data_IF_026431310607
#
_entry.id   IF_026431310607
#
_cell.length_a   1.000
_cell.length_b   1.000
_cell.length_c   1.000
_cell.angle_alpha   90.00
_cell.angle_beta   90.00
_cell.angle_gamma   90.00
#
_symmetry.space_group_name_H-M   'P 1'
#
loop_
_entity.id
_entity.type
_entity.pdbx_description
1 polymer ?
#
# COMPACT_ATOMS: atom_id res chain seq x y z
N UNK A 1 8.59 5.86 13.14
CA UNK A 1 8.38 6.61 11.40
C UNK A 1 7.37 6.12 10.58
N UNK A 2 6.72 7.45 9.70
CA UNK A 2 5.73 7.17 8.51
C UNK A 2 5.17 5.80 8.32
N UNK A 3 6.80 4.62 8.42
CA UNK A 3 6.62 3.14 7.32
C UNK A 3 6.06 2.59 8.85
N UNK A 4 6.15 2.54 9.76
CA UNK A 4 5.30 1.55 10.45
C UNK A 4 4.47 1.93 11.47
N UNK A 5 3.56 3.07 11.50
CA UNK A 5 2.31 3.77 11.52
C UNK A 5 1.70 3.66 10.60
N UNK A 6 2.05 4.70 9.47
CA UNK A 6 0.54 5.14 8.53
C UNK A 6 0.71 4.11 7.32
N UNK A 7 1.79 3.09 7.03
CA UNK A 7 2.07 2.95 6.02
C UNK A 7 1.43 1.39 6.07
N UNK A 8 1.14 0.42 7.11
CA UNK A 8 0.35 -0.26 7.63
C UNK A 8 -1.22 -0.02 7.62
N UNK A 9 -1.71 1.05 8.01
CA UNK A 9 -2.94 1.63 7.99
C UNK A 9 -3.30 2.25 6.20
N UNK A 10 -2.72 2.46 5.75
CA UNK A 10 -2.37 2.77 4.34
C UNK A 10 -2.85 1.59 3.25
N UNK A 11 -2.06 1.04 3.35
CA UNK A 11 -1.75 -0.33 2.86
C UNK A 11 -3.74 -1.35 3.44
N UNK A 12 -4.03 -1.63 4.18
CA UNK A 12 -5.36 -2.14 4.76
C UNK A 12 -6.53 -1.40 3.85
N UNK A 13 -6.77 -0.14 4.22
CA UNK A 13 -7.23 0.59 3.77
C UNK A 13 -7.38 0.69 2.13
N UNK A 14 -6.47 0.67 1.45
CA UNK A 14 -6.35 0.28 -0.07
C UNK A 14 -6.17 -0.70 -0.59
N UNK A 15 -6.48 -2.06 -0.02
CA UNK A 15 -6.23 -3.23 -0.35
C UNK A 15 -8.31 -3.50 -0.76
N UNK A 16 -8.69 -3.18 0.52
CA UNK A 16 -10.10 -3.46 0.08
C UNK A 16 -10.57 -2.32 -0.56
N UNK A 17 -10.35 -0.95 -0.51
CA UNK A 17 -11.20 0.33 -1.55
C UNK A 17 -10.59 -0.17 -3.49
N UNK A 18 -9.69 -1.47 -3.83
CA UNK A 18 -8.97 -1.51 -4.58
C UNK A 18 -9.17 -3.20 -5.24
N UNK A 19 -10.33 -3.78 -4.09
CA UNK A 19 -10.26 -5.39 -3.97
C UNK A 19 -11.14 -5.76 -5.25
N UNK A 20 -12.09 -4.89 -6.35
CA UNK A 20 -12.42 -5.39 -7.42
C UNK A 20 -11.78 -4.12 -8.30
N UNK A 21 -10.62 -3.36 -8.11
CA UNK A 21 -10.28 -2.24 -9.66
C UNK A 21 -8.76 -2.94 -9.64
N UNK A 22 -9.31 -2.67 -11.43
CA UNK A 22 -8.46 -3.35 -12.28
C UNK A 22 -7.17 -2.18 -12.15
N UNK A 23 -5.64 -2.46 -12.31
CA UNK A 23 -4.49 -1.77 -12.63
C UNK A 23 -4.98 -1.24 -13.61
N UNK A 24 -4.83 0.00 -12.93
CA UNK A 24 -4.58 1.37 -14.18
C UNK A 24 -3.46 1.83 -14.24
N UNK A 25 -2.65 1.53 -15.68
CA UNK A 25 -1.39 1.75 -15.86
C UNK A 25 -1.46 3.27 -16.46
N UNK A 26 0.18 4.13 -15.90
CA UNK A 26 -0.19 5.25 -16.25
C UNK A 26 0.66 4.95 -17.36
N UNK A 27 0.31 6.35 -18.86
CA UNK A 27 0.69 6.08 -20.20
C UNK A 27 1.89 7.05 -19.82
N UNK A 28 3.14 6.79 -20.58
CA UNK A 28 4.30 7.52 -20.90
C UNK A 28 4.23 8.66 -21.80
N UNK A 29 4.34 9.83 -20.63
CA UNK A 29 4.51 11.10 -21.90
C UNK A 29 4.72 11.35 -23.26
N UNK A 30 4.04 11.87 -23.95
CA UNK A 30 4.98 11.86 -25.77
C UNK A 30 6.04 13.11 -25.32
N UNK A 31 7.11 12.59 -25.14
CA UNK A 31 8.74 13.43 -25.15
C UNK A 31 9.20 12.70 -23.57
N UNK A 32 8.93 12.17 -23.60
CA UNK A 32 9.88 11.14 -22.34
C UNK A 32 10.79 9.71 -23.13
N UNK A 33 12.13 9.83 -23.20
CA UNK A 33 12.46 8.94 -23.24
C UNK A 33 13.42 8.03 -22.55
N UNK A 34 13.70 6.30 -22.10
CA UNK A 34 14.57 6.10 -21.12
C UNK A 34 15.93 5.81 -21.66
N UNK A 35 16.93 6.11 -21.15
CA UNK A 35 18.12 5.38 -21.10
C UNK A 35 18.96 5.12 -20.49
N UNK A 36 20.05 4.15 -20.28
CA UNK A 36 20.59 3.49 -18.86
C UNK A 36 21.70 4.35 -18.44
N UNK A 37 22.23 4.74 -16.91
CA UNK A 37 22.79 5.51 -16.24
C UNK A 37 22.99 4.75 -15.31
N UNK A 38 24.17 4.71 -14.85
CA UNK A 38 25.46 3.94 -13.66
C UNK A 38 24.91 4.85 -12.84
N UNK A 39 24.47 3.75 -11.32
CA UNK A 39 24.00 3.59 -10.00
C UNK A 39 24.50 5.11 -9.34
N UNK A 40 26.02 4.52 -9.58
CA UNK A 40 26.91 5.20 -8.39
C UNK A 40 27.35 7.01 -9.27
N UNK A 41 27.74 7.04 -10.03
CA UNK A 41 27.98 8.23 -11.07
C UNK A 41 27.16 8.75 -11.95
N UNK A 42 25.92 8.42 -12.23
CA UNK A 42 25.05 8.70 -12.96
C UNK A 42 25.41 9.02 -14.54
N UNK A 43 26.48 8.87 -15.27
CA UNK A 43 26.73 8.36 -16.32
C UNK A 43 26.11 7.66 -17.07
N UNK A 44 26.27 7.24 -18.63
CA UNK A 44 25.66 6.56 -19.36
C UNK A 44 26.38 5.65 -18.90
N UNK A 45 25.76 4.05 -19.19
CA UNK A 45 26.30 2.95 -19.27
C UNK A 45 25.69 2.17 -20.19
N UNK A 46 25.67 1.31 -20.98
CA UNK A 46 25.25 0.17 -21.33
C UNK A 46 24.45 -0.57 -20.74
N UNK A 47 23.05 -0.99 -21.25
CA UNK A 47 21.83 -1.87 -20.33
C UNK A 47 22.74 -2.99 -19.73
N UNK A 48 23.53 -4.16 -20.46
CA UNK A 48 23.77 -4.79 -20.19
C UNK A 48 24.73 -4.98 -18.18
N UNK A 49 24.99 -4.04 -17.88
CA UNK A 49 25.84 -3.57 -16.84
C UNK A 49 25.03 -3.94 -16.26
N UNK A 50 25.92 -4.44 -14.75
CA UNK A 50 25.16 -4.70 -13.72
C UNK A 50 25.06 -3.38 -12.70
N UNK A 51 25.69 -2.36 -12.91
CA UNK A 51 25.38 -1.12 -11.89
C UNK A 51 24.63 -0.59 -12.81
N UNK A 52 23.50 -1.09 -13.82
CA UNK A 52 22.88 0.56 -14.74
C UNK A 52 21.45 0.37 -14.06
N UNK A 53 20.92 1.63 -14.03
CA UNK A 53 19.59 1.90 -13.45
C UNK A 53 19.21 2.63 -14.73
N UNK A 54 17.50 2.22 -15.18
CA UNK A 54 16.77 2.71 -16.07
C UNK A 54 16.21 4.27 -15.85
N UNK A 55 17.02 5.30 -16.72
CA UNK A 55 16.49 6.74 -15.98
C UNK A 55 15.50 7.30 -17.39
N UNK A 56 14.34 8.30 -16.76
CA UNK A 56 13.69 8.61 -17.86
C UNK A 56 14.19 10.51 -17.91
N UNK A 57 14.46 10.65 -19.15
CA UNK A 57 14.86 11.91 -19.84
C UNK A 57 13.97 12.62 -20.80
N UNK A 58 14.13 13.64 -20.95
CA UNK A 58 13.11 14.36 -21.96
C UNK A 58 13.83 14.10 -23.58
N UNK A 59 13.03 13.79 -24.16
CA UNK A 59 14.01 13.99 -25.82
C UNK A 59 14.77 15.51 -26.05
N UNK A 60 15.79 14.88 -26.74
CA UNK A 60 16.81 16.05 -26.74
C UNK A 60 17.98 16.08 -26.03
N UNK A 61 17.59 15.77 -24.44
CA UNK A 61 18.66 15.71 -23.71
C UNK A 61 19.42 14.34 -23.72
N UNK A 62 20.82 14.14 -23.27
CA UNK A 62 21.90 13.26 -23.25
C UNK A 62 22.26 13.10 -21.92
N UNK A 63 22.83 11.83 -21.44
CA UNK A 63 23.04 11.27 -20.50
C UNK A 63 24.88 11.73 -20.66
N UNK A 64 25.09 12.27 -19.82
CA UNK A 64 27.00 12.24 -20.01
C UNK A 64 27.76 11.56 -19.92
N UNK A 65 28.88 11.02 -20.74
CA UNK A 65 29.48 10.16 -21.10
C UNK A 65 30.66 10.00 -20.65
N UNK A 66 31.27 8.89 -20.08
CA UNK A 66 32.73 9.20 -18.86
C UNK A 66 33.74 9.32 -19.90
N UNK A 67 34.77 10.06 -19.88
CA UNK A 67 35.75 10.27 -20.90
C UNK A 67 36.87 9.61 -20.68
N UNK A 68 36.73 8.79 -21.85
CA UNK A 68 37.35 7.48 -22.30
C UNK A 68 38.68 8.70 -22.68
N UNK A 69 40.22 7.86 -21.84
CA UNK A 69 41.26 8.57 -22.32
C UNK A 69 41.47 7.95 -23.65
N UNK A 70 41.35 8.99 -24.94
CA UNK A 70 41.78 8.42 -26.51
C UNK A 70 43.42 7.87 -26.14
N UNK A 71 43.57 6.85 -26.22
CA UNK A 71 44.67 6.45 -27.20
C UNK A 71 44.58 6.79 -27.92
N UNK A 72 45.37 7.59 -29.19
CA UNK A 72 45.45 7.85 -30.14
C UNK A 72 46.27 7.02 -30.88
N UNK A 73 45.28 5.48 -31.48
CA UNK A 73 45.73 4.80 -32.53
C UNK A 73 45.42 5.26 -33.76
N UNK A 74 45.93 5.38 -34.59
CA UNK A 74 46.05 6.10 -35.51
C UNK A 74 44.82 5.41 -36.58
N UNK A 75 44.04 6.45 -37.30
CA UNK A 75 42.26 6.50 -37.64
C UNK A 75 42.86 5.97 -39.18
N UNK A 76 41.50 4.48 -39.66
CA UNK A 76 41.20 4.62 -40.85
C UNK A 76 40.09 4.68 -41.12
N UNK A 77 39.66 6.08 -41.64
CA UNK A 77 38.52 6.27 -42.87
C UNK A 77 37.58 5.60 -42.66
N UNK A 78 36.31 6.56 -42.29
CA UNK A 78 35.23 6.53 -42.65
C UNK A 78 34.11 5.81 -42.65
N UNK A 79 33.63 5.36 -41.07
CA UNK A 79 32.34 4.70 -41.13
C UNK A 79 31.04 5.34 -41.43
N UNK A 80 30.64 5.13 -42.38
CA UNK A 80 28.97 5.56 -42.78
C UNK A 80 28.08 5.67 -41.28
N UNK A 81 27.34 6.44 -41.31
CA UNK A 81 26.48 6.38 -39.92
C UNK A 81 24.98 5.36 -40.42
N UNK A 82 25.08 4.60 -40.11
CA UNK A 82 23.87 3.70 -40.33
C UNK A 82 22.72 4.16 -39.40
N UNK A 83 21.65 5.03 -39.50
CA UNK A 83 20.29 5.54 -38.73
C UNK A 83 19.97 4.20 -38.50
N UNK A 84 19.91 3.66 -36.80
CA UNK A 84 19.00 2.42 -36.54
C UNK A 84 17.70 3.49 -36.28
N UNK A 85 16.81 2.60 -37.31
CA UNK A 85 15.73 2.94 -36.94
C UNK A 85 14.93 1.90 -35.82
N UNK A 86 15.06 2.61 -34.00
CA UNK A 86 14.57 1.96 -32.96
C UNK A 86 12.77 2.23 -33.07
N UNK A 87 12.60 1.22 -33.07
CA UNK A 87 11.04 0.91 -32.92
C UNK A 87 10.92 0.78 -31.64
N UNK A 88 9.42 2.03 -31.20
CA UNK A 88 9.35 2.03 -29.69
C UNK A 88 8.61 0.22 -29.56
N UNK A 89 9.34 -0.30 -28.23
CA UNK A 89 8.60 -0.89 -27.76
C UNK A 89 7.26 -0.49 -26.21
N UNK A 90 6.22 -0.83 -26.62
CA UNK A 90 5.43 0.05 -25.47
C UNK A 90 5.99 -1.73 -23.91
N UNK A 91 6.87 -0.48 -22.76
CA UNK A 91 7.55 -1.22 -21.63
C UNK A 91 6.57 -0.55 -20.14
N UNK A 92 5.81 -1.57 -19.97
CA UNK A 92 4.71 -1.27 -19.14
C UNK A 92 5.48 -1.20 -17.28
N UNK A 93 5.45 -0.09 -16.89
CA UNK A 93 6.11 -0.17 -15.48
C UNK A 93 5.68 -1.26 -14.73
N UNK A 94 7.27 -1.77 -14.35
CA UNK A 94 7.30 -3.11 -13.33
C UNK A 94 6.44 -2.83 -11.93
N UNK A 95 5.33 -3.72 -11.91
CA UNK A 95 4.21 -3.68 -10.50
C UNK A 95 4.61 -3.48 -9.72
N UNK A 96 3.58 -2.78 -8.83
CA UNK A 96 4.10 -2.10 -7.61
C UNK A 96 5.20 -3.24 -6.27
N UNK A 97 5.44 -3.04 -5.67
CA UNK A 97 5.87 -4.11 -4.57
C UNK A 97 4.83 -4.10 -4.11
N UNK A 98 4.58 -5.74 -3.69
CA UNK A 98 4.07 -6.38 -3.14
C UNK A 98 4.26 -6.01 -2.03
N UNK A 99 4.00 -5.42 -1.13
CA UNK A 99 4.05 -5.29 0.24
C UNK A 99 3.79 -6.46 0.87
N UNK A 100 4.50 -7.27 1.37
CA UNK A 100 4.41 -8.82 2.18
C UNK A 100 3.57 -7.85 3.79
N UNK A 101 2.62 -7.40 3.48
CA UNK A 101 1.61 -7.63 4.64
C UNK A 101 1.41 -8.73 5.47
N UNK A 102 2.67 -8.65 6.63
CA UNK A 102 1.73 -9.69 7.22
C UNK A 102 0.74 -9.55 8.08
N UNK A 103 -0.61 -10.09 7.63
CA UNK A 103 -1.57 -9.53 8.46
C UNK A 103 -1.19 -9.89 9.50
N UNK A 104 -0.74 -10.73 10.40
CA UNK A 104 0.20 -10.85 12.17
C UNK A 104 0.38 -9.49 12.65
N UNK A 105 0.64 -8.47 12.26
CA UNK A 105 1.13 -7.24 12.82
C UNK A 105 0.08 -6.81 13.41
N UNK A 106 -0.64 -7.74 14.70
CA UNK A 106 -1.37 -7.18 15.83
C UNK A 106 -1.34 -5.85 16.29
N UNK A 107 -0.09 -5.64 16.72
CA UNK A 107 0.34 -4.22 17.42
C UNK A 107 -0.23 -3.09 16.25
N UNK A 108 0.64 -3.12 15.50
CA UNK A 108 -0.47 -2.10 14.47
C UNK A 108 -2.06 -2.14 14.18
N UNK A 109 -2.68 -3.15 14.27
CA UNK A 109 -3.91 -2.98 14.34
C UNK A 109 -4.68 -2.73 15.44
N UNK A 110 -3.96 -2.69 16.70
CA UNK A 110 -4.25 -2.39 18.08
C UNK A 110 -4.18 -0.76 18.12
N UNK A 111 -2.76 -0.16 17.37
CA UNK A 111 -2.60 1.12 17.71
C UNK A 111 -3.72 1.76 17.18
N UNK A 112 -4.39 1.51 15.59
CA UNK A 112 -5.17 2.16 14.85
C UNK A 112 -6.62 2.54 15.67
N UNK A 113 -7.08 0.77 16.65
CA UNK A 113 -7.96 0.99 17.14
C UNK A 113 -8.13 1.82 17.85
N UNK A 114 -7.03 2.17 18.90
CA UNK A 114 -6.92 3.18 19.68
C UNK A 114 -6.42 4.67 19.23
N UNK A 115 -6.02 4.95 18.34
CA UNK A 115 -5.87 6.21 17.14
C UNK A 115 -7.00 6.50 16.24
N UNK A 116 -8.09 5.69 16.42
CA UNK A 116 -8.96 5.96 15.21
C UNK A 116 -9.37 7.10 14.60
N UNK A 117 -9.20 8.09 15.05
CA UNK A 117 -9.63 9.54 14.53
C UNK A 117 -9.01 10.31 13.72
N UNK A 118 -7.99 10.27 14.64
CA UNK A 118 -6.50 10.45 14.26
C UNK A 118 -5.65 9.95 12.92
N UNK A 119 -5.95 8.62 13.16
CA UNK A 119 -5.78 7.77 12.03
C UNK A 119 -6.52 8.07 10.89
N UNK A 120 -7.82 8.59 10.92
CA UNK A 120 -9.11 8.60 10.06
C UNK A 120 -8.24 9.92 9.57
N UNK A 121 -7.73 10.64 9.74
CA UNK A 121 -7.72 12.34 9.46
C UNK A 121 -8.18 13.21 9.65
N UNK A 122 -10.09 12.72 10.37
CA UNK A 122 -11.39 13.36 10.35
C UNK A 122 -11.91 12.80 9.46
N UNK A 123 -11.82 11.82 8.31
CA UNK A 123 -12.39 11.09 7.51
C UNK A 123 -13.00 9.83 8.00
N UNK A 124 -13.16 9.64 9.60
CA UNK A 124 -13.81 8.67 10.12
C UNK A 124 -15.07 7.80 9.33
N UNK A 125 -16.40 8.62 9.28
CA UNK A 125 -17.30 8.88 8.06
C UNK A 125 -17.37 7.66 7.07
N UNK A 126 -15.86 8.49 6.37
CA UNK A 126 -16.07 7.70 4.78
C UNK A 126 -15.73 6.05 5.31
N UNK A 127 -14.57 5.88 6.35
CA UNK A 127 -14.54 4.14 6.40
C UNK A 127 -15.88 3.51 6.64
N UNK A 128 -15.38 2.39 5.11
CA UNK A 128 -16.81 1.48 5.45
C UNK A 128 -17.06 0.60 6.71
N UNK A 129 -18.33 0.16 6.80
CA UNK A 129 -18.73 -0.04 8.11
C UNK A 129 -18.01 -1.91 8.42
N UNK A 130 -18.24 -2.57 7.10
CA UNK A 130 -17.17 -3.82 6.89
C UNK A 130 -15.98 -3.59 7.41
N UNK A 131 -15.18 -2.61 7.29
CA UNK A 131 -13.79 -2.61 8.12
C UNK A 131 -13.94 -2.66 9.52
N UNK A 132 -14.99 -2.20 10.33
CA UNK A 132 -15.04 -2.09 11.89
C UNK A 132 -15.33 -3.76 12.48
N UNK A 133 -16.04 -4.25 11.37
CA UNK A 133 -16.57 -5.42 11.38
C UNK A 133 -15.62 -6.54 11.54
N UNK A 134 -14.47 -6.20 10.16
CA UNK A 134 -13.59 -6.96 10.12
C UNK A 134 -12.45 -7.19 10.93
N UNK A 135 -12.04 -6.09 11.83
CA UNK A 135 -11.22 -5.70 13.19
C UNK A 135 -11.99 -6.44 14.51
N UNK A 136 -13.10 -5.86 14.55
CA UNK A 136 -13.64 -6.90 15.89
C UNK A 136 -13.32 -8.57 15.20
N UNK A 137 -13.74 -9.05 14.03
CA UNK A 137 -13.62 -10.50 14.19
C UNK A 137 -12.50 -11.06 14.33
N UNK A 138 -11.05 -9.62 13.68
CA UNK A 138 -9.93 -10.66 13.55
C UNK A 138 -9.20 -10.38 15.06
N UNK A 139 -9.75 -9.86 16.05
CA UNK A 139 -9.59 -9.30 16.85
C UNK A 139 -9.99 -10.00 18.23
N UNK A 140 -11.50 -10.73 18.39
CA UNK A 140 -11.48 -11.47 19.15
C UNK A 140 -11.71 -12.39 19.91
N UNK A 141 -11.16 -13.46 19.21
CA UNK A 141 -9.90 -14.43 19.93
C UNK A 141 -8.44 -14.60 20.33
N UNK A 142 -7.66 -13.48 20.19
CA UNK A 142 -6.59 -13.14 20.01
C UNK A 142 -6.22 -12.65 21.42
N UNK A 143 -4.74 -13.84 21.35
CA UNK A 143 -4.08 -13.46 22.62
C UNK A 143 -2.50 -12.50 22.12
N UNK A 144 -2.54 -11.34 22.92
CA UNK A 144 -1.80 -10.50 22.77
C UNK A 144 -0.63 -10.16 24.35
N UNK A 145 0.44 -9.48 23.80
CA UNK A 145 1.31 -9.30 24.66
C UNK A 145 0.58 -8.02 25.32
N UNK A 146 -0.24 -7.52 25.10
CA UNK A 146 -0.99 -5.80 26.08
C UNK A 146 -2.55 -6.31 25.67
N UNK A 147 -3.17 -7.00 26.01
CA UNK A 147 -4.84 -7.79 26.39
C UNK A 147 -5.53 -6.22 26.73
N UNK A 148 -5.17 -5.30 27.44
CA UNK A 148 -5.42 -4.18 28.01
C UNK A 148 -5.55 -3.04 26.59
N UNK A 149 -4.56 -2.84 26.12
CA UNK A 149 -4.63 -1.93 25.18
C UNK A 149 -5.29 -2.70 23.82
N UNK A 150 -5.53 -3.87 24.11
CA UNK A 150 -6.65 -4.60 22.76
C UNK A 150 -8.20 -4.34 23.13
N UNK A 151 -8.40 -4.78 24.28
CA UNK A 151 -9.97 -4.13 25.16
C UNK A 151 -9.87 -2.60 24.99
N UNK A 152 -8.96 -1.47 25.23
CA UNK A 152 -9.12 -0.30 24.87
C UNK A 152 -9.59 -0.26 23.66
N UNK A 153 -8.98 -0.16 22.74
CA UNK A 153 -9.02 -0.38 20.56
C UNK A 153 -10.02 -0.74 20.82
N UNK A 154 -10.34 -2.09 21.02
CA UNK A 154 -11.85 -2.82 20.76
C UNK A 154 -13.36 -1.87 21.15
N UNK A 155 -12.61 -1.01 22.36
CA UNK A 155 -14.18 -0.38 22.81
C UNK A 155 -14.49 0.71 22.31
N UNK A 156 -13.08 1.43 22.12
CA UNK A 156 -13.13 2.42 20.74
C UNK A 156 -13.96 1.82 19.46
N UNK A 157 -13.81 1.13 18.97
CA UNK A 157 -14.47 0.34 17.85
C UNK A 157 -15.67 0.57 18.01
N UNK A 158 -16.14 -0.50 19.13
CA UNK A 158 -17.81 -0.70 19.22
C UNK A 158 -18.07 0.54 19.81
N UNK A 159 -18.23 1.67 20.50
CA UNK A 159 -18.37 2.61 20.43
C UNK A 159 -18.74 3.66 19.07
N UNK A 160 -17.63 3.73 18.61
CA UNK A 160 -17.61 3.99 16.87
C UNK A 160 -18.85 3.10 16.11
N UNK A 161 -19.14 2.10 16.34
CA UNK A 161 -19.79 1.23 15.39
C UNK A 161 -21.66 1.69 16.24
N UNK A 162 -21.52 1.55 17.27
CA UNK A 162 -22.77 2.44 17.81
C UNK A 162 -22.86 3.54 17.44
N UNK A 163 -22.49 4.24 17.57
CA UNK A 163 -22.67 5.97 17.07
C UNK A 163 -23.00 5.87 15.68
N UNK A 164 -22.75 4.84 14.90
CA UNK A 164 -23.05 4.65 13.13
C UNK A 164 -24.70 4.09 13.26
N UNK A 165 -24.58 3.18 13.82
CA UNK A 165 -26.18 1.96 13.48
C UNK A 165 -26.55 2.70 14.70
N UNK A 166 -26.57 3.12 16.03
CA UNK A 166 -27.40 3.44 16.70
C UNK A 166 -27.85 2.38 17.77
N UNK A 167 -27.99 0.88 17.14
CA UNK A 167 -28.30 -0.08 17.97
C UNK A 167 -28.44 -1.09 17.42
N UNK A 168 -27.71 -2.30 18.43
CA UNK A 168 -27.39 -3.43 17.63
C UNK A 168 -28.10 -4.63 17.66
N UNK A 169 -29.70 -4.22 18.15
CA UNK A 169 -30.72 -4.70 18.16
C UNK A 169 -31.34 -6.25 16.87
N UNK A 170 -30.72 -5.81 15.79
CA UNK A 170 -31.17 -6.15 14.63
C UNK A 170 -30.16 -7.28 14.55
N UNK A 171 -29.51 -7.70 15.09
CA UNK A 171 -28.71 -9.10 15.15
C UNK A 171 -27.66 -9.04 14.19
N UNK A 172 -27.78 -8.19 13.58
CA UNK A 172 -26.75 -8.27 12.04
C UNK A 172 -26.14 -7.01 12.11
N UNK A 173 -24.92 -6.83 11.81
CA UNK A 173 -23.73 -5.82 11.42
C UNK A 173 -22.91 -5.89 10.17
N UNK A 174 -23.36 -5.31 9.44
CA UNK A 174 -22.67 -5.14 7.72
C UNK A 174 -22.43 -6.16 7.50
N UNK A 175 -23.44 -7.30 7.38
CA UNK A 175 -23.71 -8.40 7.08
C UNK A 175 -23.18 -9.45 7.98
N UNK A 176 -22.25 -9.47 9.47
CA UNK A 176 -22.66 -10.42 10.22
C UNK A 176 -22.81 -10.11 11.26
N UNK A 177 -23.34 -11.56 11.80
CA UNK A 177 -23.64 -11.63 13.22
C UNK A 177 -23.39 -10.95 14.34
N UNK A 178 -24.10 -10.34 15.38
CA UNK A 178 -23.32 -9.39 16.04
C UNK A 178 -22.58 -10.61 17.54
N UNK A 179 -23.51 -12.10 17.58
CA UNK A 179 -22.52 -12.88 18.39
C UNK A 179 -21.13 -13.33 17.82
N UNK A 180 -21.01 -12.95 16.64
CA UNK A 180 -19.54 -13.78 16.04
C UNK A 180 -18.76 -12.34 16.30
N UNK A 181 -18.93 -11.01 16.72
CA UNK A 181 -18.16 -9.77 16.35
C UNK A 181 -18.13 -9.74 18.03
N UNK A 182 -18.61 -9.26 18.94
CA UNK A 182 -18.47 -9.36 20.66
C UNK A 182 -18.13 -10.27 21.00
N UNK A 183 -16.91 -9.93 22.22
CA UNK A 183 -16.90 -11.23 23.42
C UNK A 183 -18.21 -11.14 24.24
N UNK A 184 -18.19 -11.82 25.41
CA UNK A 184 -19.22 -11.83 26.22
C UNK A 184 -19.17 -10.96 26.99
N UNK A 185 -18.19 -9.94 27.56
CA UNK A 185 -17.79 -9.64 28.60
C UNK A 185 -18.03 -7.85 27.83
N UNK A 186 -17.68 -8.05 26.29
CA UNK A 186 -17.86 -6.81 25.83
C UNK A 186 -19.53 -6.71 25.15
N UNK A 187 -20.59 -7.53 25.15
CA UNK A 187 -21.85 -7.65 25.00
C UNK A 187 -22.46 -7.40 26.74
N UNK A 188 -22.11 -8.02 27.37
CA UNK A 188 -22.60 -7.30 28.89
C UNK A 188 -22.36 -5.82 29.18
N UNK A 189 -21.43 -5.28 29.11
CA UNK A 189 -20.86 -4.22 29.28
C UNK A 189 -21.64 -3.02 28.68
N UNK A 190 -22.06 -3.46 26.73
CA UNK A 190 -22.81 -2.59 26.15
C UNK A 190 -23.83 -2.79 25.59
N UNK A 191 -24.52 -3.79 26.69
CA UNK A 191 -25.87 -4.36 26.41
C UNK A 191 -26.65 -4.84 25.36
N UNK A 192 -25.75 -5.33 25.34
CA UNK A 192 -26.00 -6.25 23.25
C UNK A 192 -26.07 -7.63 23.49
N UNK A 193 -27.79 -8.01 22.99
CA UNK A 193 -28.44 -9.73 23.02
C UNK A 193 -27.71 -10.54 22.25
N UNK A 194 -26.66 -11.52 22.88
CA UNK A 194 -26.05 -12.57 22.21
C UNK A 194 -26.97 -13.56 22.00
N UNK A 195 -28.05 -13.33 22.51
CA UNK A 195 -29.46 -14.41 22.34
C UNK A 195 -30.17 -14.20 21.35
N UNK A 196 -29.93 -15.46 20.75
CA UNK A 196 -31.25 -15.71 19.26
C UNK A 196 -31.98 -16.69 20.30
N UNK A 197 -32.85 -16.59 20.86
CA UNK A 197 -34.25 -17.13 21.17
C UNK A 197 -34.52 -17.31 19.83
N UNK A 198 -34.83 -18.69 19.88
CA UNK A 198 -35.44 -19.14 18.18
C UNK A 198 -34.64 -19.02 17.13
#
# INVERSE_FOLDING_TARGET
TGAHAAAPIWGLVMEQALKDSEEVNFPVPSGIRFEYANISDGFYEPEKSKTTVKVALIKGNVLPMRSTPVVVDKIPKRLEVVKLEIKPSPQVASRPIKIKHNPSNMSSKIWFMLNLENASMGKLKKIPTSWFVQMLRDTRDIETSSPERLNKGRKVLIEKLLSRQGSFKSGVIGGAQVKVLFRPSEAKEFGIPLTTEN
#
